data_IF_063146141827
#
_entry.id   IF_063146141827
#
_cell.length_a   1.000
_cell.length_b   1.000
_cell.length_c   1.000
_cell.angle_alpha   90.00
_cell.angle_beta   90.00
_cell.angle_gamma   90.00
#
_symmetry.space_group_name_H-M   'P 1'
#
loop_
_entity.id
_entity.type
_entity.pdbx_description
1 polymer ?
#
# COMPACT_ATOMS: atom_id res chain seq x y z
N UNK A 1 4.93 28.51 14.97
CA UNK A 1 5.11 27.57 14.69
C UNK A 1 4.62 26.46 14.78
N UNK A 2 4.16 25.42 13.45
CA UNK A 2 3.39 24.34 13.93
C UNK A 2 3.97 23.23 15.08
N UNK A 3 3.14 22.65 16.18
CA UNK A 3 3.44 22.02 17.27
C UNK A 3 4.42 20.64 15.99
N UNK A 4 5.00 19.90 16.99
CA UNK A 4 6.04 18.47 16.13
C UNK A 4 4.78 17.71 15.81
N UNK A 5 4.25 17.64 16.61
CA UNK A 5 3.05 16.34 16.71
C UNK A 5 2.08 16.94 15.18
N UNK A 6 2.30 18.39 14.64
CA UNK A 6 0.91 18.48 13.12
C UNK A 6 1.89 17.02 12.42
N UNK A 7 3.53 16.90 12.78
CA UNK A 7 4.04 16.49 11.57
C UNK A 7 3.84 14.45 11.81
N UNK A 8 4.04 14.39 12.66
CA UNK A 8 3.82 13.22 12.78
C UNK A 8 2.77 12.09 11.93
N UNK A 9 2.88 11.41 11.42
CA UNK A 9 1.72 10.44 10.52
C UNK A 9 0.97 9.54 11.70
N UNK A 10 0.62 9.94 12.93
CA UNK A 10 -0.11 9.09 13.86
C UNK A 10 -0.18 10.25 15.33
N UNK A 11 -1.13 10.91 15.71
CA UNK A 11 -1.61 11.36 16.62
C UNK A 11 -1.71 10.29 18.31
N UNK A 12 -1.17 11.03 18.79
CA UNK A 12 -1.61 10.10 20.38
C UNK A 12 -2.59 10.77 20.98
N UNK A 13 -3.12 9.73 21.42
CA UNK A 13 -4.64 10.59 22.53
C UNK A 13 -4.54 10.08 24.14
N UNK A 14 -4.04 10.72 24.86
CA UNK A 14 -4.12 11.06 26.20
C UNK A 14 -5.36 10.28 26.48
N UNK A 15 -5.19 9.26 27.60
CA UNK A 15 -6.72 9.50 28.35
C UNK A 15 -6.87 10.46 29.16
N UNK A 16 -8.50 11.00 29.38
CA UNK A 16 -8.74 11.91 30.42
C UNK A 16 -8.31 11.54 31.99
N UNK A 17 -7.56 12.92 32.15
CA UNK A 17 -6.92 12.99 33.67
C UNK A 17 -5.39 12.84 33.68
N UNK A 18 -4.61 12.08 32.20
CA UNK A 18 -3.76 11.37 32.42
C UNK A 18 -2.58 13.10 31.87
N UNK A 19 -1.02 12.96 31.96
CA UNK A 19 -0.25 14.05 31.23
C UNK A 19 -0.28 14.01 30.15
N UNK A 20 -0.11 15.03 29.35
CA UNK A 20 0.14 14.88 28.09
C UNK A 20 2.20 14.57 27.88
N UNK A 21 1.83 13.43 27.10
CA UNK A 21 3.52 12.78 26.99
C UNK A 21 4.28 14.23 26.35
N UNK A 22 5.59 14.03 26.32
CA UNK A 22 6.56 14.87 25.67
C UNK A 22 6.13 14.61 24.36
N UNK A 23 6.82 15.68 22.98
CA UNK A 23 6.96 15.42 22.11
C UNK A 23 7.74 13.91 21.30
N UNK A 24 8.86 13.94 22.39
CA UNK A 24 9.94 13.48 21.91
C UNK A 24 9.37 11.46 22.34
N UNK A 25 8.47 11.42 23.36
CA UNK A 25 8.05 10.29 23.77
C UNK A 25 6.93 9.98 22.74
N UNK A 26 6.21 10.77 22.45
CA UNK A 26 5.29 10.68 21.41
C UNK A 26 6.15 10.25 19.90
N UNK A 27 7.22 10.61 19.72
CA UNK A 27 8.10 10.68 17.82
C UNK A 27 8.55 8.85 18.11
N UNK A 28 9.30 8.38 19.59
CA UNK A 28 9.46 7.42 19.76
C UNK A 28 8.97 6.09 19.78
N UNK A 29 8.01 6.44 19.90
CA UNK A 29 6.68 5.23 20.36
C UNK A 29 5.76 5.36 19.48
N UNK A 30 5.59 5.59 18.45
CA UNK A 30 4.78 5.85 17.22
C UNK A 30 4.22 4.32 16.96
N UNK A 31 2.38 4.38 17.36
CA UNK A 31 2.25 3.21 16.83
C UNK A 31 2.02 1.83 17.72
N UNK A 32 2.82 1.85 18.82
CA UNK A 32 2.93 1.48 20.05
C UNK A 32 1.97 1.12 20.65
N UNK A 33 1.20 -0.11 21.49
CA UNK A 33 0.25 0.05 22.27
C UNK A 33 0.72 -0.14 23.13
N UNK A 34 0.30 0.41 23.92
CA UNK A 34 0.83 0.37 26.21
C UNK A 34 0.50 -1.17 26.63
N UNK A 35 1.23 -1.49 27.48
CA UNK A 35 0.48 -2.95 28.09
C UNK A 35 -0.79 -2.20 28.62
N UNK A 36 -1.40 -3.45 29.16
CA UNK A 36 -2.91 -3.39 29.54
C UNK A 36 -2.44 -2.46 31.08
N UNK A 37 -2.89 -1.35 31.54
CA UNK A 37 -2.11 -0.83 32.92
C UNK A 37 -0.90 -0.31 33.11
N UNK A 38 -0.43 -0.14 31.67
CA UNK A 38 0.84 0.96 31.85
C UNK A 38 0.67 2.28 32.27
N UNK A 39 0.84 3.13 32.76
CA UNK A 39 1.30 4.33 33.21
C UNK A 39 2.51 4.91 33.26
N UNK A 40 2.63 5.90 32.54
CA UNK A 40 4.09 6.77 32.09
C UNK A 40 4.73 6.67 33.49
N UNK A 41 6.05 6.73 33.37
CA UNK A 41 6.82 6.61 34.16
C UNK A 41 6.72 7.93 35.04
N UNK A 42 7.16 8.48 36.31
CA UNK A 42 7.29 9.57 36.91
C UNK A 42 5.75 10.57 36.60
N UNK A 43 4.91 9.47 36.41
CA UNK A 43 3.67 10.70 36.31
C UNK A 43 2.30 10.55 37.93
N UNK A 44 2.78 11.31 38.72
CA UNK A 44 1.84 11.33 39.75
C UNK A 44 1.58 12.64 39.37
N UNK A 45 0.33 13.26 39.45
CA UNK A 45 -0.14 14.62 39.08
C UNK A 45 -0.57 14.70 40.77
N UNK A 46 -0.20 15.73 41.17
CA UNK A 46 -0.47 16.17 42.56
C UNK A 46 0.09 14.78 43.79
N UNK A 47 0.87 13.57 43.39
CA UNK A 47 0.78 12.41 43.91
C UNK A 47 -0.38 11.23 44.13
N UNK A 48 -1.20 11.64 43.14
CA UNK A 48 -2.36 10.98 43.16
C UNK A 48 -1.69 9.76 41.78
N UNK A 49 -2.03 9.13 41.05
CA UNK A 49 -1.89 7.85 40.11
C UNK A 49 -3.23 7.74 39.75
N UNK A 50 -2.80 8.09 37.87
CA UNK A 50 -4.25 8.47 37.46
C UNK A 50 -4.74 6.66 37.04
N UNK A 51 -6.03 6.87 37.08
CA UNK A 51 -7.16 5.96 36.78
C UNK A 51 -6.27 5.06 35.48
N UNK A 52 -6.53 3.67 34.83
CA UNK A 52 -6.23 2.84 34.10
C UNK A 52 -7.11 2.99 32.71
N UNK A 53 -6.21 3.43 31.67
CA UNK A 53 -6.91 3.63 30.32
C UNK A 53 -8.02 2.46 30.14
N UNK A 54 -9.22 3.30 29.52
CA UNK A 54 -10.68 1.81 29.28
C UNK A 54 -9.38 0.70 28.84
N UNK A 55 -10.70 -0.55 28.38
CA UNK A 55 -10.04 -1.88 28.01
C UNK A 55 -10.12 -1.19 25.90
N UNK A 56 -11.16 -0.48 25.81
CA UNK A 56 -11.28 0.07 24.25
C UNK A 56 -10.77 1.60 23.91
N UNK A 57 -10.08 1.53 24.50
CA UNK A 57 -8.68 2.97 24.14
C UNK A 57 -7.71 2.75 23.00
N UNK A 58 -8.37 3.87 22.10
CA UNK A 58 -7.51 4.24 21.15
C UNK A 58 -6.40 4.98 20.86
N UNK A 59 -4.76 4.22 21.29
CA UNK A 59 -3.84 5.57 21.71
C UNK A 59 -3.12 6.03 21.14
N UNK A 60 -4.15 5.77 19.05
CA UNK A 60 -3.34 6.57 18.14
C UNK A 60 -4.35 6.22 17.27
N UNK A 61 -4.26 7.36 16.62
CA UNK A 61 -5.31 7.65 15.65
C UNK A 61 -4.18 8.41 14.25
N UNK A 62 -4.86 8.20 13.11
CA UNK A 62 -4.23 9.30 11.63
C UNK A 62 -4.47 10.42 11.80
N UNK A 63 -3.24 10.95 11.46
CA UNK A 63 -3.29 12.51 11.43
C UNK A 63 -3.69 12.76 10.22
N UNK A 64 -4.69 13.29 10.01
CA UNK A 64 -5.28 13.19 8.32
C UNK A 64 -4.30 14.39 7.11
N UNK A 65 -3.65 15.41 7.97
CA UNK A 65 -2.81 16.09 7.46
C UNK A 65 -1.42 15.18 6.85
N UNK A 66 -0.72 14.58 7.89
CA UNK A 66 0.51 14.71 8.13
C UNK A 66 0.24 13.07 7.09
N UNK A 67 -0.57 12.39 7.27
CA UNK A 67 -0.78 11.13 6.23
C UNK A 67 -0.97 11.39 4.85
N UNK A 68 -1.90 12.66 5.11
CA UNK A 68 -2.29 13.13 3.08
C UNK A 68 -0.54 13.46 2.46
N UNK A 69 -0.13 13.79 3.36
CA UNK A 69 1.52 14.50 3.05
C UNK A 69 2.35 13.24 2.69
N UNK A 70 2.62 12.24 3.62
CA UNK A 70 2.97 11.31 3.17
C UNK A 70 2.94 9.86 2.58
N UNK A 71 1.50 9.99 2.27
CA UNK A 71 1.01 9.08 1.06
C UNK A 71 0.89 9.74 -0.70
N UNK A 72 0.71 11.42 -0.39
CA UNK A 72 0.57 11.71 -1.71
C UNK A 72 1.34 11.08 -2.54
N UNK A 73 2.72 11.45 -2.72
CA UNK A 73 3.81 10.76 -3.80
C UNK A 73 3.25 8.96 -4.06
N UNK A 74 2.58 8.15 -3.06
CA UNK A 74 2.94 7.06 -3.31
C UNK A 74 1.52 6.84 -4.29
N UNK A 75 0.54 7.34 -3.17
CA UNK A 75 -0.90 7.48 -4.51
C UNK A 75 -1.21 7.82 -5.56
N UNK A 76 0.43 9.03 -5.81
CA UNK A 76 0.16 9.81 -7.09
C UNK A 76 0.95 8.38 -7.89
N UNK A 77 1.85 7.70 -7.50
CA UNK A 77 2.48 6.51 -8.52
C UNK A 77 1.68 5.50 -8.28
N UNK A 78 1.02 4.89 -7.96
CA UNK A 78 -0.52 4.07 -8.04
C UNK A 78 -1.42 4.47 -8.84
N UNK A 79 -1.29 5.58 -8.84
CA UNK A 79 -2.92 6.30 -10.19
C UNK A 79 -2.29 6.44 -10.92
N UNK A 80 -1.12 6.79 -11.37
CA UNK A 80 -0.32 6.83 -12.59
C UNK A 80 -0.31 5.28 -13.24
N UNK A 81 0.10 4.28 -12.26
CA UNK A 81 0.02 3.04 -13.05
C UNK A 81 -1.68 2.48 -13.19
N UNK A 82 -2.62 2.76 -12.77
CA UNK A 82 -3.89 2.66 -12.78
C UNK A 82 -4.42 3.06 -14.38
N UNK A 83 -3.56 4.51 -14.50
CA UNK A 83 -4.36 5.35 -15.27
C UNK A 83 -3.45 4.46 -16.84
N UNK A 84 -2.50 4.50 -16.31
CA UNK A 84 -1.57 3.57 -17.80
C UNK A 84 -2.02 2.01 -17.78
N UNK A 85 -2.35 1.12 -16.88
CA UNK A 85 -2.82 0.30 -17.60
C UNK A 85 -4.30 0.20 -18.17
N UNK A 86 -5.03 1.17 -17.57
CA UNK A 86 -6.64 1.73 -17.87
C UNK A 86 -6.81 2.28 -19.58
N UNK A 87 -5.69 3.02 -19.98
CA UNK A 87 -5.62 3.54 -21.02
C UNK A 87 -5.04 2.18 -22.18
N UNK A 88 -4.04 1.53 -21.73
CA UNK A 88 -3.87 -0.09 -22.51
C UNK A 88 -4.53 -0.73 -22.56
N UNK A 89 -5.74 -1.10 -21.58
CA UNK A 89 -6.67 -1.73 -21.71
C UNK A 89 -7.88 -1.48 -22.79
N UNK A 90 -8.37 0.01 -22.69
CA UNK A 90 -8.91 0.72 -23.71
C UNK A 90 -8.62 0.60 -25.09
N UNK A 91 -7.49 1.03 -25.51
CA UNK A 91 -6.64 0.90 -26.59
C UNK A 91 -6.44 -0.41 -26.90
N UNK A 92 -6.11 -1.25 -26.45
CA UNK A 92 -6.00 -3.03 -27.00
C UNK A 92 -7.69 -3.61 -27.37
N UNK A 93 -8.81 -2.97 -26.60
CA UNK A 93 -10.00 -3.32 -27.04
C UNK A 93 -10.33 -2.50 -28.15
N UNK A 94 -9.87 -1.30 -28.07
CA UNK A 94 -10.57 -0.49 -29.58
C UNK A 94 -10.15 -1.52 -30.75
N UNK A 95 -8.39 -1.59 -30.60
CA UNK A 95 -7.67 -2.40 -31.72
C UNK A 95 -7.88 -4.07 -32.21
N UNK A 96 -9.04 -4.45 -31.34
CA UNK A 96 -9.24 -5.94 -30.98
C UNK A 96 -10.96 -5.65 -32.16
N UNK A 97 -11.45 -4.72 -32.02
CA UNK A 97 -12.78 -4.52 -32.85
C UNK A 97 -12.10 -4.50 -34.48
N UNK A 98 -10.75 -3.47 -34.01
CA UNK A 98 -10.78 -2.86 -35.55
C UNK A 98 -10.44 -4.01 -36.65
N UNK A 99 -10.75 -3.66 -38.03
CA UNK A 99 -11.08 -4.74 -38.76
C UNK A 99 -8.95 -4.94 -39.30
N UNK A 100 -8.51 -4.04 -38.78
CA UNK A 100 -6.94 -4.53 -39.24
C UNK A 100 -6.45 -6.09 -38.11
N UNK A 101 -7.38 -5.98 -36.88
CA UNK A 101 -6.78 -7.54 -36.16
C UNK A 101 -7.02 -8.90 -36.86
N UNK A 102 -7.32 -8.92 -38.43
CA UNK A 102 -6.95 -10.05 -39.34
C UNK A 102 -5.74 -10.92 -39.00
N UNK A 103 -4.80 -10.23 -38.69
CA UNK A 103 -3.25 -10.49 -38.74
C UNK A 103 -3.24 -11.38 -36.98
N UNK A 104 -2.87 -12.83 -37.45
CA UNK A 104 -3.05 -13.41 -36.25
C UNK A 104 -1.81 -12.86 -35.33
N UNK A 105 -0.14 -12.48 -35.50
CA UNK A 105 0.42 -12.00 -34.69
C UNK A 105 0.10 -10.75 -33.64
N UNK A 106 -1.08 -9.98 -34.44
CA UNK A 106 -1.47 -8.87 -33.81
C UNK A 106 -2.32 -9.21 -32.81
N UNK A 107 -3.15 -10.13 -33.36
CA UNK A 107 -4.30 -11.07 -31.65
C UNK A 107 -3.42 -11.05 -30.43
N UNK A 108 -2.55 -11.76 -30.50
CA UNK A 108 -1.86 -12.15 -29.64
C UNK A 108 -1.44 -11.36 -28.76
N UNK A 109 -0.71 -10.20 -29.15
CA UNK A 109 -0.58 -9.03 -28.54
C UNK A 109 -1.44 -8.26 -28.22
N UNK A 110 -2.43 -8.37 -28.79
CA UNK A 110 -3.45 -7.35 -28.83
C UNK A 110 -4.31 -7.95 -27.12
N UNK A 111 -4.50 -9.35 -27.53
CA UNK A 111 -4.94 -10.22 -25.93
C UNK A 111 -4.33 -10.30 -24.74
N UNK A 112 -2.97 -10.09 -25.03
CA UNK A 112 -1.40 -9.76 -23.75
C UNK A 112 -1.69 -8.17 -23.56
N UNK A 113 -2.00 -7.17 -23.58
CA UNK A 113 -2.22 -6.13 -23.34
C UNK A 113 -3.90 -6.14 -22.94
N UNK A 114 -4.94 -6.43 -23.28
CA UNK A 114 -5.92 -6.49 -22.57
C UNK A 114 -6.02 -7.08 -21.67
N UNK A 115 -5.13 -8.33 -21.17
CA UNK A 115 -5.08 -9.12 -19.55
C UNK A 115 -4.32 -8.29 -18.68
N UNK A 116 -3.15 -7.47 -19.61
CA UNK A 116 -1.92 -6.95 -18.86
C UNK A 116 -2.89 -6.22 -17.76
N UNK A 117 -3.88 -5.18 -18.85
CA UNK A 117 -4.29 -4.07 -18.38
C UNK A 117 -5.23 -3.76 -16.81
N UNK A 118 -5.80 -4.85 -16.88
CA UNK A 118 -6.83 -5.33 -15.48
C UNK A 118 -6.16 -5.56 -14.40
N UNK A 119 -4.65 -6.55 -14.77
CA UNK A 119 -4.10 -7.14 -14.10
C UNK A 119 -3.36 -5.80 -13.18
N UNK A 120 -2.73 -5.07 -14.14
CA UNK A 120 -1.69 -3.73 -13.15
C UNK A 120 -3.15 -3.14 -12.22
N UNK A 121 -4.02 -2.33 -12.86
CA UNK A 121 -5.36 -2.06 -12.14
C UNK A 121 -5.60 -2.89 -10.87
N UNK A 122 -5.39 -4.23 -10.71
CA UNK A 122 -5.67 -5.16 -9.92
C UNK A 122 -4.80 -4.86 -9.13
N UNK A 123 -3.63 -5.10 -9.16
CA UNK A 123 -2.20 -4.88 -8.58
C UNK A 123 -2.45 -3.63 -7.79
N UNK A 124 -2.42 -2.63 -8.45
CA UNK A 124 -2.01 -1.41 -8.34
C UNK A 124 -3.43 -0.69 -6.74
N UNK A 125 -4.62 -1.27 -7.54
CA UNK A 125 -5.97 -1.45 -6.14
C UNK A 125 -5.79 -1.86 -5.18
N UNK A 126 -4.95 -3.23 -5.02
CA UNK A 126 -4.71 -3.83 -3.81
C UNK A 126 -3.56 -3.27 -2.80
N UNK A 127 -2.79 -2.35 -4.29
CA UNK A 127 -0.89 -1.77 -3.22
C UNK A 127 -1.86 -0.65 -2.56
N UNK A 128 -3.13 0.01 -2.82
CA UNK A 128 -3.62 1.24 -2.15
C UNK A 128 -4.64 0.81 -1.17
N UNK A 129 -5.30 -0.56 -1.02
CA UNK A 129 -6.01 -1.15 -0.03
C UNK A 129 -4.79 -1.73 1.58
N UNK A 130 -3.73 -2.20 1.39
CA UNK A 130 -2.51 -2.58 1.89
C UNK A 130 -2.09 -1.55 2.39
N UNK A 131 -2.07 -0.42 1.63
CA UNK A 131 -1.39 0.77 2.11
C UNK A 131 -1.37 1.36 3.18
N UNK A 132 -2.33 1.28 4.02
CA UNK A 132 -2.75 1.28 5.21
C UNK A 132 -1.71 0.71 6.58
N UNK A 133 -1.77 -0.62 6.54
CA UNK A 133 -0.95 -1.65 7.29
C UNK A 133 0.80 -1.53 7.12
N UNK A 134 0.70 -1.40 5.83
CA UNK A 134 2.28 -1.08 5.10
C UNK A 134 2.61 0.28 6.08
N UNK A 135 2.08 1.51 5.80
CA UNK A 135 2.57 2.43 6.90
C UNK A 135 2.34 2.53 8.23
N UNK A 136 1.35 1.91 8.72
CA UNK A 136 1.28 2.22 10.31
C UNK A 136 2.82 1.22 10.88
N UNK A 137 3.33 0.22 10.09
CA UNK A 137 4.23 -0.96 10.26
C UNK A 137 5.46 0.09 10.17
N UNK A 138 5.52 0.40 8.82
CA UNK A 138 6.72 1.88 8.64
C UNK A 138 6.92 2.88 9.44
N UNK A 139 5.87 3.46 10.39
CA UNK A 139 5.61 4.48 11.43
C UNK A 139 6.40 3.77 12.56
N UNK A 140 6.14 2.54 13.00
CA UNK A 140 6.77 1.57 14.43
C UNK A 140 8.40 1.45 13.81
N UNK A 141 8.31 1.39 12.75
CA UNK A 141 10.41 1.29 12.32
C UNK A 141 11.30 2.27 12.26
N UNK A 142 10.24 4.06 11.78
CA UNK A 142 10.83 5.05 11.90
C UNK A 142 11.27 4.99 13.41
N UNK A 143 10.10 5.04 13.92
CA UNK A 143 9.74 5.36 15.73
C UNK A 143 10.86 4.12 16.67
N UNK A 144 11.11 3.31 16.28
CA UNK A 144 12.27 2.32 16.76
C UNK A 144 14.02 2.48 16.58
N UNK A 145 14.08 3.23 15.14
CA UNK A 145 15.55 3.77 14.94
C UNK A 145 15.18 5.41 15.74
N UNK A 146 14.28 5.92 15.54
CA UNK A 146 14.53 7.45 16.44
C UNK A 146 15.11 6.99 18.21
N UNK A 147 14.27 5.84 18.53
CA UNK A 147 14.45 5.35 19.87
C UNK A 147 15.75 4.78 20.02
N UNK A 148 16.13 4.01 19.05
CA UNK A 148 18.09 3.53 19.27
C UNK A 148 18.65 4.58 19.07
N UNK A 149 18.55 5.77 18.80
CA UNK A 149 19.25 6.61 18.90
C UNK A 149 19.50 8.27 19.44
N UNK A 150 19.25 7.69 21.37
CA UNK A 150 18.87 8.95 21.83
C UNK A 150 20.00 10.34 21.71
N UNK A 151 20.95 10.12 21.35
CA UNK A 151 21.58 11.72 20.89
C UNK A 151 21.04 11.92 19.43
N UNK A 152 20.33 11.39 19.17
CA UNK A 152 19.71 12.22 17.51
C UNK A 152 18.85 12.98 17.78
N UNK A 153 19.30 14.42 16.90
CA UNK A 153 18.10 15.41 17.00
C UNK A 153 16.85 15.04 16.41
N UNK A 154 16.25 14.86 17.31
CA UNK A 154 14.63 15.15 17.27
C UNK A 154 14.25 15.52 15.69
N UNK A 155 13.48 15.21 14.40
CA UNK A 155 13.79 15.23 13.27
C UNK A 155 12.76 16.73 13.74
N UNK A 156 13.34 17.68 13.68
CA UNK A 156 12.64 19.36 14.14
C UNK A 156 11.65 19.93 13.07
N UNK A 157 11.49 19.45 11.57
CA UNK A 157 10.96 20.23 10.72
C UNK A 157 10.11 18.69 10.07
N UNK A 158 9.03 19.33 9.62
CA UNK A 158 8.29 18.27 8.50
C UNK A 158 9.22 18.15 7.41
N UNK A 159 10.10 18.52 7.08
CA UNK A 159 10.83 18.09 5.88
C UNK A 159 11.67 17.16 5.71
N UNK A 160 12.06 17.01 7.13
CA UNK A 160 13.62 16.30 8.05
C UNK A 160 12.58 14.78 8.06
N UNK A 161 10.80 14.99 8.85
CA UNK A 161 10.48 13.78 9.03
C UNK A 161 10.02 13.37 7.82
N UNK A 162 9.56 14.51 6.57
CA UNK A 162 9.40 13.39 5.16
C UNK A 162 10.52 13.01 4.57
N UNK A 163 11.68 13.44 4.80
CA UNK A 163 12.79 12.71 4.34
C UNK A 163 13.12 11.63 5.05
N UNK A 164 12.88 11.62 6.34
CA UNK A 164 13.00 9.91 7.42
C UNK A 164 12.30 9.15 6.59
N UNK A 165 10.63 9.22 6.13
CA UNK A 165 9.69 8.82 6.00
C UNK A 165 9.13 8.67 4.84
N UNK A 166 9.95 8.94 3.62
CA UNK A 166 10.00 8.51 2.60
C UNK A 166 10.90 7.36 2.12
N UNK A 167 10.32 6.58 1.83
CA UNK A 167 11.33 5.51 1.79
C UNK A 167 12.47 5.64 0.03
N UNK A 168 13.59 5.62 0.68
CA UNK A 168 14.53 5.90 -0.88
C UNK A 168 14.24 5.04 -2.06
N UNK A 169 13.57 4.02 -1.45
CA UNK A 169 13.24 2.84 -2.69
C UNK A 169 11.49 2.62 -2.69
N UNK A 170 11.00 3.47 -3.66
CA UNK A 170 9.23 3.07 -3.93
C UNK A 170 9.06 1.89 -2.85
N UNK A 171 7.39 1.71 -2.51
CA UNK A 171 7.18 0.83 -2.08
C UNK A 171 7.06 -0.85 -3.07
N UNK A 172 7.69 -0.73 -4.18
CA UNK A 172 7.63 -1.58 -4.80
C UNK A 172 8.94 -2.84 -4.98
N UNK A 173 9.91 -1.99 -4.29
CA UNK A 173 11.52 -3.02 -4.17
C UNK A 173 11.50 -3.96 -3.24
N UNK A 174 10.96 -3.61 -1.88
CA UNK A 174 11.41 -4.51 -0.53
C UNK A 174 9.99 -5.53 -0.15
N UNK A 175 9.14 -5.57 -1.24
CA UNK A 175 8.10 -7.01 -0.74
C UNK A 175 8.46 -8.28 -1.05
N UNK A 176 8.18 -9.01 0.77
CA UNK A 176 8.74 -10.26 0.95
C UNK A 176 8.99 -11.32 -0.51
N UNK A 177 9.72 -11.80 -0.42
CA UNK A 177 9.63 -13.05 -1.93
C UNK A 177 8.93 -13.79 -1.91
N UNK A 178 8.19 -13.96 -0.60
CA UNK A 178 7.04 -15.17 -0.73
C UNK A 178 5.67 -14.49 -1.38
N UNK A 179 5.37 -13.57 -1.44
CA UNK A 179 3.88 -12.84 -2.11
C UNK A 179 4.45 -13.00 -3.70
N UNK A 180 5.31 -12.44 -4.41
CA UNK A 180 5.51 -12.95 -5.52
C UNK A 180 5.13 -14.31 -5.99
N UNK A 181 5.58 -15.70 -5.43
CA UNK A 181 5.32 -16.75 -5.48
C UNK A 181 3.66 -16.70 -5.93
N UNK A 182 2.55 -16.15 -4.88
CA UNK A 182 1.15 -16.59 -5.31
C UNK A 182 0.96 -15.69 -6.25
N UNK A 183 1.36 -14.98 -6.90
CA UNK A 183 1.11 -13.60 -7.82
C UNK A 183 1.88 -13.91 -9.15
N UNK A 184 2.61 -14.75 -8.87
CA UNK A 184 3.14 -15.48 -10.35
C UNK A 184 2.46 -16.55 -10.66
N UNK A 185 2.20 -17.48 -9.79
CA UNK A 185 1.29 -18.24 -9.80
C UNK A 185 -0.22 -18.29 -10.79
N UNK A 186 -0.93 -17.07 -9.76
CA UNK A 186 -1.83 -16.68 -10.53
C UNK A 186 -2.16 -15.85 -12.04
N UNK A 187 -1.10 -15.35 -12.06
CA UNK A 187 -0.65 -14.88 -13.59
C UNK A 187 -0.65 -15.66 -14.24
N UNK A 188 0.14 -16.70 -14.18
CA UNK A 188 0.41 -18.32 -15.04
C UNK A 188 -0.70 -19.00 -14.87
N UNK A 189 -1.10 -19.34 -14.02
CA UNK A 189 -2.53 -19.99 -14.28
C UNK A 189 -3.74 -19.13 -15.58
N UNK A 190 -3.75 -17.72 -14.80
CA UNK A 190 -4.70 -16.70 -16.07
C UNK A 190 -4.31 -16.88 -17.25
N UNK A 191 -2.57 -16.61 -17.70
CA UNK A 191 -2.15 -17.10 -18.66
C UNK A 191 -2.38 -18.36 -19.44
N UNK A 192 -2.21 -19.47 -18.49
CA UNK A 192 -2.17 -20.89 -19.27
C UNK A 192 -3.94 -20.65 -19.66
N UNK A 193 -4.89 -20.83 -18.63
CA UNK A 193 -6.25 -20.65 -18.90
C UNK A 193 -6.47 -19.87 -20.39
N UNK A 194 -5.68 -18.87 -20.34
CA UNK A 194 -6.29 -18.35 -22.10
C UNK A 194 -5.26 -19.19 -23.09
N UNK A 195 -4.36 -19.70 -22.87
CA UNK A 195 -3.90 -20.52 -23.77
C UNK A 195 -4.83 -21.61 -24.03
N UNK A 196 -5.36 -22.15 -22.87
CA UNK A 196 -6.36 -23.36 -23.42
C UNK A 196 -7.26 -23.12 -24.12
N UNK A 197 -8.16 -21.72 -23.65
CA UNK A 197 -9.14 -21.34 -24.52
C UNK A 197 -8.93 -21.11 -25.97
N UNK A 198 -7.82 -20.19 -26.09
CA UNK A 198 -7.50 -20.50 -27.96
C UNK A 198 -7.56 -21.70 -28.09
N UNK A 199 -6.92 -22.88 -27.42
CA UNK A 199 -6.52 -24.24 -28.41
C UNK A 199 -8.08 -24.99 -28.13
N UNK A 200 -8.81 -24.90 -27.60
CA UNK A 200 -10.03 -25.30 -27.66
C UNK A 200 -10.94 -24.55 -29.09
N UNK A 201 -10.95 -23.71 -28.92
CA UNK A 201 -11.29 -22.68 -29.74
C UNK A 201 -10.67 -22.63 -31.09
N UNK A 202 -9.67 -23.04 -31.31
CA UNK A 202 -8.78 -23.14 -32.81
C UNK A 202 -9.35 -25.03 -33.47
N UNK A 203 -9.41 -25.57 -31.99
CA UNK A 203 -10.26 -27.09 -32.64
C UNK A 203 -11.57 -27.16 -32.89
N UNK A 204 -12.36 -26.38 -32.60
CA UNK A 204 -13.74 -26.01 -32.45
C UNK A 204 -13.92 -25.68 -33.94
N UNK A 205 -13.10 -24.94 -34.39
CA UNK A 205 -12.87 -23.94 -35.77
C UNK A 205 -12.74 -25.09 -36.83
N UNK A 206 -11.73 -26.05 -36.49
CA UNK A 206 -11.07 -26.98 -37.25
C UNK A 206 -12.43 -28.24 -37.80
N UNK A 207 -13.01 -28.53 -36.24
CA UNK A 207 -13.83 -29.53 -36.57
C UNK A 207 -15.20 -29.22 -37.54
N UNK A 208 -15.21 -27.85 -37.52
CA UNK A 208 -16.64 -27.96 -38.35
C UNK A 208 -16.35 -27.30 -39.84
N UNK A 209 -15.50 -27.07 -40.05
CA UNK A 209 -15.51 -27.23 -41.20
C UNK A 209 -14.78 -28.19 -42.86
N UNK A 210 -14.26 -29.63 -41.25
CA UNK A 210 -13.91 -30.89 -42.06
C UNK A 210 -15.30 -31.90 -42.04
N UNK A 211 -15.93 -31.09 -41.71
CA UNK A 211 -17.64 -32.06 -41.60
C UNK A 211 -18.27 -31.88 -43.07
N UNK A 212 -18.35 -30.94 -43.57
CA UNK A 212 -19.04 -30.50 -45.15
C UNK A 212 -18.51 -31.22 -46.12
N UNK A 213 -17.58 -32.02 -46.35
CA UNK A 213 -17.47 -32.98 -47.42
C UNK A 213 -17.85 -34.17 -47.72
N UNK A 214 -18.86 -34.99 -47.77
CA UNK A 214 -19.35 -36.10 -47.79
C UNK A 214 -21.06 -35.61 -48.58
#
# INVERSE_FOLDING_TARGET
>A
MPSADAALPLRFHSPAGWPEPSAWWVATHQGEVPERGWVPDGVSTGGVRPDPAPEDWVWWSRHPDAWRTLTRRVVSQYRRGMIAGALLFVVALGLLFAPFAAHSGLRVLLWGALLYGPAEVARDLMGLTTLGDRYDAYARRVSARLAADPHGVAPTTAQELENLFVPKSGPGNDAPLHTRGRLLTMVVAGALAAVLIVLLADAFVHSTMGSGAH
#
